data_IF_656759181922
#
_entry.id   IF_656759181922
#
_cell.length_a   1.000
_cell.length_b   1.000
_cell.length_c   1.000
_cell.angle_alpha   90.00
_cell.angle_beta   90.00
_cell.angle_gamma   90.00
#
_symmetry.space_group_name_H-M   'P 1'
#
loop_
_entity.id
_entity.type
_entity.pdbx_description
1 polymer ?
#
# COMPACT_ATOMS: atom_id res chain seq x y z
N UNK A 1 -9.46 -24.03 -2.34
CA UNK A 1 -9.27 -22.74 -1.64
C UNK A 1 -8.37 -23.48 -0.64
N UNK A 2 -7.12 -22.84 -0.11
CA UNK A 2 -6.80 -23.00 0.72
C UNK A 2 -7.55 -22.57 2.10
N UNK A 3 -6.95 -23.28 3.29
CA UNK A 3 -7.12 -22.65 4.69
C UNK A 3 -6.84 -21.58 4.98
N UNK A 4 -7.96 -20.99 5.58
CA UNK A 4 -7.54 -19.12 5.90
C UNK A 4 -8.29 -18.87 7.76
N UNK A 5 -7.47 -17.91 7.69
CA UNK A 5 -8.22 -17.08 9.36
C UNK A 5 -8.21 -15.49 8.93
N UNK A 6 -9.84 -15.14 8.48
CA UNK A 6 -9.93 -13.85 8.42
C UNK A 6 -10.29 -12.81 9.62
N UNK A 7 -9.63 -12.27 9.78
CA UNK A 7 -10.00 -11.17 10.68
C UNK A 7 -9.52 -9.60 10.78
N UNK A 8 -10.93 -8.90 10.03
CA UNK A 8 -10.77 -7.39 9.62
C UNK A 8 -11.50 -6.87 10.80
N UNK A 9 -10.72 -6.40 11.86
CA UNK A 9 -11.16 -5.36 13.24
C UNK A 9 -11.29 -4.01 12.75
N UNK A 10 -11.09 -3.54 12.13
CA UNK A 10 -11.59 -1.86 11.39
C UNK A 10 -12.92 -1.92 11.07
N UNK A 11 -13.14 -0.91 11.65
CA UNK A 11 -14.64 -0.36 11.48
C UNK A 11 -14.43 0.90 10.35
N UNK A 12 -15.00 0.61 9.39
CA UNK A 12 -15.09 1.95 8.47
C UNK A 12 -16.46 2.41 8.50
N UNK A 13 -15.70 4.22 8.66
CA UNK A 13 -16.96 5.01 8.65
C UNK A 13 -16.61 5.87 7.15
N UNK A 14 -17.25 5.31 5.95
CA UNK A 14 -17.35 5.71 4.51
C UNK A 14 -18.80 6.98 4.05
N UNK A 15 -18.08 8.01 3.66
CA UNK A 15 -18.92 8.55 2.82
C UNK A 15 -18.73 10.07 3.52
N UNK A 16 -19.52 11.14 2.80
CA UNK A 16 -19.45 12.51 2.82
C UNK A 16 -19.80 12.79 4.17
N UNK A 17 -19.13 13.92 5.24
CA UNK A 17 -18.58 14.15 6.34
C UNK A 17 -19.12 12.94 7.18
N UNK A 18 -18.44 12.10 7.28
CA UNK A 18 -17.91 10.77 8.36
C UNK A 18 -16.93 11.78 9.31
N UNK A 19 -16.30 12.84 9.14
CA UNK A 19 -15.31 13.05 10.05
C UNK A 19 -16.24 13.16 11.62
N UNK A 20 -17.81 13.45 11.31
CA UNK A 20 -19.01 14.29 12.78
C UNK A 20 -18.87 12.50 13.66
N UNK A 21 -18.45 11.25 13.01
CA UNK A 21 -18.63 10.33 13.99
C UNK A 21 -17.48 9.84 14.44
N UNK A 22 -15.86 10.35 14.37
CA UNK A 22 -14.66 10.22 14.95
C UNK A 22 -14.37 10.55 16.21
N UNK A 23 -15.29 11.57 17.29
CA UNK A 23 -15.75 11.67 18.83
C UNK A 23 -15.77 10.43 19.29
N UNK A 24 -16.91 9.69 19.13
CA UNK A 24 -17.62 8.44 19.35
C UNK A 24 -16.19 7.46 19.14
N UNK A 25 -15.26 7.33 18.34
CA UNK A 25 -14.43 5.97 18.55
C UNK A 25 -13.40 6.08 18.75
N UNK A 26 -13.00 7.26 19.69
CA UNK A 26 -11.90 7.23 20.38
C UNK A 26 -12.59 7.37 22.10
N UNK A 27 -11.63 6.76 23.15
CA UNK A 27 -12.19 6.57 24.54
C UNK A 27 -12.05 8.57 25.09
N UNK A 28 -12.91 8.42 26.34
CA UNK A 28 -13.18 9.84 26.55
C UNK A 28 -12.40 10.43 27.14
N UNK A 29 -10.94 9.70 27.98
CA UNK A 29 -10.03 10.01 28.16
C UNK A 29 -8.86 9.77 27.85
N UNK A 30 -8.67 10.05 26.60
CA UNK A 30 -8.09 9.25 25.49
C UNK A 30 -6.57 10.74 25.81
N UNK A 31 -5.45 10.33 25.50
CA UNK A 31 -4.71 11.40 25.57
C UNK A 31 -4.11 10.97 24.08
N UNK A 32 -4.49 12.07 22.80
CA UNK A 32 -4.45 11.28 21.55
C UNK A 32 -3.34 12.35 20.80
N UNK A 33 -2.41 11.71 20.29
CA UNK A 33 -1.32 12.16 19.51
C UNK A 33 -2.11 12.39 17.71
N UNK A 34 -2.02 12.84 16.85
CA UNK A 34 -2.61 13.02 15.92
C UNK A 34 -1.49 13.45 15.15
N UNK A 35 -1.26 12.18 14.10
CA UNK A 35 0.11 12.57 13.29
C UNK A 35 -0.44 13.09 11.86
N UNK A 36 0.50 13.44 10.82
CA UNK A 36 0.46 14.09 9.57
C UNK A 36 1.65 14.15 9.00
N UNK A 37 1.73 14.41 7.64
CA UNK A 37 2.76 14.49 6.70
C UNK A 37 2.59 16.03 6.47
N UNK A 38 3.55 16.36 5.24
CA UNK A 38 4.17 17.59 4.86
C UNK A 38 3.14 18.84 4.91
N UNK A 39 1.99 18.85 5.27
CA UNK A 39 1.30 19.74 5.99
C UNK A 39 -0.24 20.06 4.75
N UNK A 40 -0.29 19.02 3.91
CA UNK A 40 -1.32 19.19 2.97
C UNK A 40 -2.77 19.20 3.61
N UNK A 41 -2.57 18.68 4.90
CA UNK A 41 -3.99 18.41 5.45
C UNK A 41 -4.59 19.66 6.28
N UNK A 42 -3.60 20.40 6.43
CA UNK A 42 -3.45 21.80 7.10
C UNK A 42 -3.98 22.70 6.09
N UNK A 43 -3.68 22.76 4.81
CA UNK A 43 -3.95 23.75 3.73
C UNK A 43 -5.43 23.06 3.37
N UNK A 44 -5.74 22.26 3.65
CA UNK A 44 -7.07 21.71 2.70
C UNK A 44 -8.34 21.90 4.23
N UNK A 45 -8.09 22.10 5.05
CA UNK A 45 -8.78 22.43 6.03
C UNK A 45 -9.48 21.19 6.90
N UNK A 46 -8.80 19.86 6.36
CA UNK A 46 -9.00 18.71 7.01
C UNK A 46 -8.29 18.43 8.30
N UNK A 47 -7.90 19.06 9.24
CA UNK A 47 -7.22 19.42 9.77
C UNK A 47 -7.67 19.73 10.84
N UNK A 48 -8.24 21.06 10.60
CA UNK A 48 -8.91 21.58 11.48
C UNK A 48 -10.71 21.02 11.90
N UNK A 49 -11.53 20.20 10.57
CA UNK A 49 -12.25 19.61 11.28
C UNK A 49 -12.03 18.03 12.23
N UNK A 50 -10.58 17.94 12.17
CA UNK A 50 -10.33 16.78 12.80
C UNK A 50 -10.43 17.39 14.30
N UNK A 51 -9.82 18.72 14.15
CA UNK A 51 -9.20 19.05 15.82
C UNK A 51 -10.58 19.71 16.69
N UNK A 52 -12.00 20.17 15.56
CA UNK A 52 -13.03 20.21 16.03
C UNK A 52 -13.77 19.18 16.32
N UNK A 53 -13.60 18.08 15.86
CA UNK A 53 -14.78 16.53 15.74
C UNK A 53 -13.50 16.49 17.55
N UNK A 54 -12.26 16.52 17.92
CA UNK A 54 -11.57 16.19 19.06
C UNK A 54 -12.37 17.05 20.51
N UNK A 55 -12.65 18.27 20.24
CA UNK A 55 -12.81 18.82 21.09
C UNK A 55 -13.26 18.13 22.40
N UNK A 56 -12.55 18.48 23.46
CA UNK A 56 -12.55 18.17 25.18
C UNK A 56 -11.74 17.24 25.09
N UNK A 57 -10.99 16.99 24.34
CA UNK A 57 -9.98 15.73 24.68
C UNK A 57 -8.63 15.93 25.18
N UNK A 58 -7.63 15.57 25.30
CA UNK A 58 -6.14 15.82 25.14
C UNK A 58 -5.18 15.63 24.36
N UNK A 59 -5.23 16.82 23.78
CA UNK A 59 -4.65 16.49 21.96
C UNK A 59 -3.21 17.21 21.87
N UNK A 60 -2.52 15.97 21.44
CA UNK A 60 -0.89 16.82 20.82
C UNK A 60 -1.10 16.13 19.15
N UNK A 61 0.05 17.29 18.18
CA UNK A 61 0.53 16.44 17.18
C UNK A 61 1.86 16.68 16.88
N UNK A 62 1.65 15.67 15.73
CA UNK A 62 3.34 15.41 15.20
C UNK A 62 3.25 15.40 13.93
N UNK A 63 3.99 16.67 13.17
CA UNK A 63 3.69 16.76 11.68
C UNK A 63 5.21 16.20 11.06
N UNK A 64 4.95 16.27 9.60
CA UNK A 64 5.74 16.16 8.93
C UNK A 64 6.68 14.37 8.41
N UNK A 65 5.59 13.73 8.49
CA UNK A 65 5.85 12.55 8.08
C UNK A 65 5.94 12.56 6.51
N UNK A 66 7.41 12.06 6.51
CA UNK A 66 7.47 12.21 5.14
C UNK A 66 6.91 11.06 3.59
N UNK A 67 6.56 11.10 2.81
CA UNK A 67 6.74 10.18 1.40
C UNK A 67 7.67 8.77 1.89
N UNK A 68 7.40 7.69 1.97
CA UNK A 68 8.58 6.46 2.53
C UNK A 68 8.66 6.98 3.84
N UNK A 69 8.20 6.81 5.03
CA UNK A 69 8.09 7.03 6.08
C UNK A 69 9.63 6.33 6.81
N UNK A 70 10.49 7.85 6.90
CA UNK A 70 11.69 6.86 7.70
C UNK A 70 11.62 6.78 9.30
N UNK A 71 12.27 5.96 9.65
CA UNK A 71 13.00 5.78 11.20
C UNK A 71 12.89 6.83 11.97
N UNK A 72 14.24 7.37 11.40
CA UNK A 72 14.67 8.90 12.05
C UNK A 72 13.56 9.72 12.55
N UNK A 73 12.94 10.23 11.39
CA UNK A 73 11.45 11.47 12.02
C UNK A 73 10.38 10.54 12.67
N UNK A 74 9.88 9.15 12.58
CA UNK A 74 8.88 8.57 13.38
C UNK A 74 9.61 8.18 14.82
N UNK A 75 11.18 8.12 14.80
CA UNK A 75 11.55 7.73 16.28
C UNK A 75 11.30 9.25 17.21
N UNK A 76 10.92 10.40 16.30
CA UNK A 76 10.78 11.72 17.28
C UNK A 76 9.57 11.70 17.63
N UNK A 77 8.20 11.23 17.31
CA UNK A 77 7.08 10.72 17.56
C UNK A 77 7.21 9.65 18.57
N UNK A 78 7.59 8.65 18.64
CA UNK A 78 7.83 7.97 19.52
C UNK A 78 8.47 8.05 20.72
N UNK A 79 9.28 9.35 20.77
CA UNK A 79 9.88 9.95 22.10
C UNK A 79 8.45 10.43 22.78
N UNK A 80 7.40 11.38 21.81
CA UNK A 80 6.56 12.26 22.52
C UNK A 80 5.42 11.24 22.81
N UNK A 81 5.57 9.80 22.39
CA UNK A 81 4.22 9.12 22.73
C UNK A 81 4.47 8.40 24.17
N UNK A 82 5.85 7.98 24.44
CA UNK A 82 6.21 7.93 25.54
C UNK A 82 6.03 9.09 27.06
N UNK A 83 6.70 9.92 26.53
CA UNK A 83 7.26 11.19 27.71
C UNK A 83 5.80 11.16 27.83
N UNK A 84 4.84 11.85 26.63
CA UNK A 84 3.26 12.30 27.22
C UNK A 84 2.56 11.70 27.55
N UNK A 85 3.00 10.09 27.57
CA UNK A 85 1.83 9.01 28.01
C UNK A 85 0.63 8.87 27.16
N UNK A 86 1.19 9.23 25.21
CA UNK A 86 -0.09 8.80 24.75
C UNK A 86 -1.30 7.54 25.01
N UNK A 87 -2.34 7.87 25.00
CA UNK A 87 -2.96 6.46 25.11
C UNK A 87 -3.68 6.29 23.26
N UNK A 88 -3.75 6.73 22.45
CA UNK A 88 -4.15 7.01 21.27
C UNK A 88 -3.78 7.92 19.98
N UNK A 89 -3.72 6.85 18.94
CA UNK A 89 -3.26 7.71 17.97
C UNK A 89 -4.01 7.64 16.55
N UNK A 90 -3.81 9.14 15.92
CA UNK A 90 -5.23 9.36 15.07
C UNK A 90 -4.37 10.00 13.78
N UNK A 91 -4.16 8.83 12.85
CA UNK A 91 -2.96 9.16 11.81
C UNK A 91 -4.24 9.79 10.90
N UNK A 92 -3.89 11.18 10.35
CA UNK A 92 -4.46 11.74 9.12
C UNK A 92 -3.20 11.83 8.12
N UNK A 93 -3.91 11.31 7.04
CA UNK A 93 -2.81 11.19 5.63
C UNK A 93 -3.15 10.04 4.79
N UNK A 94 -2.14 10.14 4.13
CA UNK A 94 -2.37 8.73 3.18
C UNK A 94 -1.25 7.32 3.67
N UNK A 95 -1.13 6.93 3.56
CA UNK A 95 -0.90 5.29 3.34
C UNK A 95 1.05 5.14 4.25
N UNK A 96 1.91 6.37 3.71
CA UNK A 96 3.17 6.83 4.15
C UNK A 96 2.99 7.38 6.15
N UNK A 97 1.63 7.97 5.74
CA UNK A 97 1.30 8.66 7.40
C UNK A 97 0.62 7.67 8.55
N UNK A 98 0.23 6.60 7.74
CA UNK A 98 -0.66 5.37 8.01
C UNK A 98 0.59 3.85 8.77
N UNK A 99 1.49 3.52 7.70
CA UNK A 99 2.30 3.24 8.05
C UNK A 99 3.76 3.77 9.21
N UNK A 100 3.95 4.93 8.97
CA UNK A 100 4.55 5.71 10.29
C UNK A 100 3.34 5.53 11.63
N UNK A 101 2.65 6.05 11.27
CA UNK A 101 1.68 5.87 12.76
C UNK A 101 1.87 4.54 13.30
N UNK A 102 1.57 3.34 12.66
CA UNK A 102 1.62 2.24 13.13
C UNK A 102 2.98 1.62 13.51
N UNK A 103 3.96 2.04 12.89
CA UNK A 103 5.31 2.22 13.68
C UNK A 103 5.47 2.75 15.11
N UNK A 104 4.93 3.74 15.13
CA UNK A 104 4.38 4.81 16.72
C UNK A 104 4.27 3.96 17.25
N UNK A 105 2.89 3.56 16.86
CA UNK A 105 2.08 2.51 17.97
C UNK A 105 2.98 1.38 18.52
N UNK A 106 3.64 0.67 17.59
CA UNK A 106 4.55 -0.55 18.30
C UNK A 106 5.77 -0.06 19.16
N UNK A 107 6.62 0.75 18.20
CA UNK A 107 7.59 1.61 18.60
C UNK A 107 7.78 1.83 20.76
N UNK A 108 6.54 2.77 20.86
CA UNK A 108 6.47 3.43 21.91
C UNK A 108 5.77 2.21 23.15
N UNK A 109 5.88 0.91 22.93
CA UNK A 109 5.35 -0.03 23.85
C UNK A 109 6.69 -1.00 22.97
N UNK A 110 7.28 -0.90 22.75
CA UNK A 110 8.95 -1.77 22.45
C UNK A 110 9.84 -1.31 23.65
N UNK A 111 10.76 -2.69 24.04
CA UNK A 111 11.31 -2.57 24.95
C UNK A 111 12.41 -1.39 25.67
N UNK A 112 12.66 -0.97 26.30
CA UNK A 112 13.76 -0.21 26.60
C UNK A 112 14.96 -0.38 26.31
N UNK A 113 15.76 -0.01 26.05
CA UNK A 113 17.50 0.06 25.19
C UNK A 113 17.26 -1.02 24.50
N UNK A 114 16.43 -1.65 23.74
CA UNK A 114 16.09 -2.53 22.07
C UNK A 114 16.08 -1.30 21.52
N UNK A 115 16.97 -1.28 20.08
CA UNK A 115 16.65 -0.61 18.82
C UNK A 115 14.90 -0.87 18.41
N UNK A 116 14.12 -0.12 18.35
CA UNK A 116 12.87 -0.09 17.92
C UNK A 116 12.92 -1.00 15.93
N UNK A 117 14.07 -0.97 15.57
CA UNK A 117 14.39 -1.51 14.13
C UNK A 117 14.49 -2.52 13.89
N UNK A 118 14.64 -3.00 15.24
CA UNK A 118 14.40 -4.57 14.72
C UNK A 118 13.18 -5.16 15.20
N UNK A 119 11.94 -4.21 15.26
CA UNK A 119 10.59 -4.82 14.35
C UNK A 119 10.43 -5.17 13.13
N UNK A 120 11.28 -4.30 12.38
CA UNK A 120 11.71 -4.71 10.86
C UNK A 120 12.19 -6.05 10.31
N UNK A 121 13.42 -6.06 11.23
CA UNK A 121 14.50 -7.06 11.33
C UNK A 121 13.50 -8.25 11.83
N UNK A 122 12.63 -8.76 12.47
CA UNK A 122 11.59 -9.94 12.70
C UNK A 122 10.65 -9.21 12.33
N UNK A 123 10.50 -8.74 11.43
CA UNK A 123 8.97 -8.45 10.64
C UNK A 123 8.02 -8.47 11.29
N UNK A 124 8.14 -7.63 12.94
CA UNK A 124 6.93 -7.51 13.34
C UNK A 124 6.08 -8.54 14.37
N UNK A 125 6.89 -9.81 14.22
CA UNK A 125 6.95 -10.90 15.02
C UNK A 125 6.90 -10.93 16.41
N UNK A 126 7.50 -10.16 17.01
CA UNK A 126 8.21 -10.02 18.30
C UNK A 126 6.81 -8.80 18.87
N UNK A 127 6.28 -8.17 18.20
CA UNK A 127 5.35 -6.81 18.91
C UNK A 127 4.50 -7.61 19.87
N UNK A 128 4.24 -7.30 21.28
CA UNK A 128 3.46 -8.30 22.13
C UNK A 128 2.16 -6.72 22.13
N UNK A 129 2.47 -5.39 21.99
CA UNK A 129 1.03 -4.58 22.14
C UNK A 129 1.33 -3.12 21.62
N UNK A 130 0.79 -2.51 21.02
CA UNK A 130 1.09 -1.12 20.48
C UNK A 130 -0.38 -0.18 21.08
N UNK A 131 -0.10 1.15 20.85
CA UNK A 131 -0.88 2.33 20.78
C UNK A 131 -2.04 2.07 19.79
N UNK A 132 -3.72 1.73 20.32
CA UNK A 132 -4.40 1.59 19.71
C UNK A 132 -4.68 2.83 18.65
N UNK A 133 -4.68 3.38 17.52
CA UNK A 133 -5.04 3.71 16.52
C UNK A 133 -5.96 3.42 15.72
N UNK A 134 -7.12 4.93 15.38
CA UNK A 134 -7.35 5.33 14.39
C UNK A 134 -6.77 6.19 13.07
N UNK A 135 -8.03 6.25 11.67
CA UNK A 135 -7.06 6.57 10.97
C UNK A 135 -8.36 7.48 10.10
N UNK A 136 -8.06 8.96 9.40
CA UNK A 136 -9.15 9.75 8.42
C UNK A 136 -8.03 9.91 7.23
N UNK A 137 -8.31 8.59 6.34
CA UNK A 137 -7.53 8.35 4.96
C UNK A 137 -8.16 10.27 3.82
N UNK A 138 -6.78 10.23 3.49
CA UNK A 138 -6.50 11.30 2.69
C UNK A 138 -6.16 10.92 0.77
N UNK A 139 -5.50 10.00 1.57
CA UNK A 139 -4.93 9.61 -0.12
C UNK A 139 -5.39 7.75 -0.26
N UNK A 140 -6.35 7.50 -0.88
CA UNK A 140 -6.82 6.00 -1.35
C UNK A 140 -5.39 5.31 -1.99
N UNK A 141 -4.55 4.24 -1.53
CA UNK A 141 -3.62 3.43 -2.45
C UNK A 141 -3.21 2.35 -2.18
N UNK A 142 -3.11 2.74 -0.69
CA UNK A 142 -2.17 1.51 0.51
C UNK A 142 -3.50 0.17 0.99
N UNK A 143 -4.36 0.96 1.61
CA UNK A 143 -5.14 -0.05 2.09
C UNK A 143 -4.67 -0.47 3.13
N UNK A 144 -3.75 0.59 4.07
CA UNK A 144 -2.87 0.61 5.50
C UNK A 144 -4.46 1.03 6.36
N UNK A 145 -5.20 1.66 6.02
CA UNK A 145 -6.09 2.05 7.31
C UNK A 145 -7.13 0.95 7.18
N UNK A 146 -7.06 -0.33 6.85
CA UNK A 146 -7.47 -1.10 7.16
C UNK A 146 -6.95 -3.12 7.21
N UNK A 147 -5.48 -2.16 6.86
CA UNK A 147 -4.53 -3.82 7.10
C UNK A 147 -3.38 -3.51 8.38
N UNK A 148 -2.87 -4.45 8.50
CA UNK A 148 -1.94 -4.79 9.88
C UNK A 148 -0.27 -4.63 9.02
N UNK A 149 -0.15 -4.46 7.97
CA UNK A 149 1.10 -4.14 7.74
C UNK A 149 1.84 -2.28 7.32
N UNK A 150 2.90 -2.32 7.45
CA UNK A 150 3.27 -0.96 7.13
C UNK A 150 4.74 -1.15 6.79
N UNK A 151 5.21 -0.28 5.83
CA UNK A 151 6.31 -0.29 5.32
C UNK A 151 7.22 1.40 5.71
N UNK A 152 8.68 1.04 6.06
CA UNK A 152 9.32 2.05 6.87
C UNK A 152 10.74 2.38 6.12
N UNK A 153 11.18 3.27 5.77
CA UNK A 153 12.70 3.20 5.71
C UNK A 153 13.81 3.74 6.79
N UNK A 154 15.19 3.43 6.31
CA UNK A 154 16.04 3.85 7.09
C UNK A 154 16.99 4.85 6.18
N UNK A 155 17.04 6.01 6.27
CA UNK A 155 18.14 6.48 5.76
C UNK A 155 19.45 6.55 5.83
N UNK A 156 19.78 6.16 7.08
CA UNK A 156 20.89 5.93 7.46
C UNK A 156 21.83 4.98 6.54
N UNK A 157 20.96 3.24 6.30
CA UNK A 157 21.28 2.68 5.99
C UNK A 157 20.73 2.03 3.70
N UNK A 158 19.61 3.15 3.92
CA UNK A 158 19.06 3.06 2.50
C UNK A 158 18.38 2.02 2.61
N UNK A 159 17.73 1.73 3.64
CA UNK A 159 16.89 0.22 3.67
C UNK A 159 14.75 0.75 3.84
N UNK A 160 14.76 0.00 3.05
CA UNK A 160 13.12 -0.11 3.25
C UNK A 160 12.22 -1.43 3.01
N UNK A 161 11.97 -1.27 4.62
CA UNK A 161 11.23 -3.12 4.91
C UNK A 161 9.93 -2.91 5.51
N UNK A 162 9.50 -3.73 5.22
CA UNK A 162 8.16 -4.29 5.74
C UNK A 162 8.09 -4.95 7.21
N UNK A 163 6.80 -4.96 7.96
CA UNK A 163 6.11 -5.83 9.18
C UNK A 163 5.05 -5.88 9.02
N UNK A 164 4.77 -6.20 9.88
CA UNK A 164 2.76 -7.03 10.29
C UNK A 164 3.01 -7.11 11.24
N UNK A 165 1.85 -7.21 11.67
CA UNK A 165 1.45 -7.84 12.95
C UNK A 165 0.17 -6.86 13.92
N UNK A 166 -1.34 -7.54 14.00
CA UNK A 166 -2.68 -7.18 14.36
C UNK A 166 -2.54 -6.35 15.25
N UNK A 167 -1.70 -5.82 16.25
CA UNK A 167 -1.71 -4.94 17.30
C UNK A 167 -2.06 -3.42 16.67
N UNK A 168 -1.44 -3.53 15.27
CA UNK A 168 -1.14 -2.25 14.93
C UNK A 168 -1.84 -1.75 13.71
N UNK A 169 -3.16 -2.94 13.53
CA UNK A 169 -4.34 -2.87 12.64
C UNK A 169 -4.97 -1.17 12.90
N UNK A 170 -5.55 -0.50 12.18
CA UNK A 170 -6.40 0.52 12.92
C UNK A 170 -7.82 0.17 13.92
N UNK A 171 -8.41 0.45 14.60
CA UNK A 171 -9.59 -0.18 15.15
C UNK A 171 -10.76 1.21 14.44
N UNK A 172 -10.84 1.58 13.80
CA UNK A 172 -11.36 2.20 12.80
C UNK A 172 -10.42 3.27 11.62
N UNK A 173 -11.18 3.86 10.34
CA UNK A 173 -10.65 4.38 8.96
C UNK A 173 -12.14 5.24 9.25
N UNK A 174 -11.73 6.44 8.53
CA UNK A 174 -12.68 7.31 8.26
C UNK A 174 -12.57 7.87 6.71
N UNK A 175 -13.09 7.35 5.94
CA UNK A 175 -12.59 7.51 4.63
C UNK A 175 -14.19 8.24 3.99
N UNK A 176 -13.70 9.84 3.73
CA UNK A 176 -14.52 10.92 3.01
C UNK A 176 -14.02 10.85 1.64
N UNK A 177 -14.28 10.71 0.64
CA UNK A 177 -14.27 10.80 -1.03
C UNK A 177 -14.17 12.01 -0.77
N UNK A 178 -14.39 13.48 -0.48
CA UNK A 178 -14.39 14.52 -0.48
C UNK A 178 -12.75 15.22 -0.50
N UNK A 179 -12.01 14.45 0.58
CA UNK A 179 -10.70 14.53 0.96
C UNK A 179 -10.20 14.69 -0.48
N UNK A 180 -10.27 13.61 -0.93
CA UNK A 180 -9.42 13.53 -2.47
C UNK A 180 -10.16 14.16 -3.59
N UNK A 181 -10.16 15.17 -3.55
CA UNK A 181 -10.45 15.87 -4.53
C UNK A 181 -10.00 16.90 -5.07
N UNK A 182 -8.56 16.75 -3.89
CA UNK A 182 -7.69 18.28 -3.85
C UNK A 182 -6.52 17.35 -4.12
N UNK A 183 -6.30 15.78 -4.23
CA UNK A 183 -5.44 15.44 -4.80
C UNK A 183 -4.24 16.11 -5.81
N UNK A 184 -2.96 16.15 -5.93
CA UNK A 184 -2.38 15.99 -7.32
C UNK A 184 -2.51 14.81 -8.77
N UNK A 185 -2.84 15.09 -9.65
CA UNK A 185 -3.34 14.10 -10.88
C UNK A 185 -2.35 12.84 -10.56
N UNK A 186 -1.15 13.32 -10.28
CA UNK A 186 0.17 12.06 -9.85
C UNK A 186 0.36 11.15 -8.63
N UNK A 187 -0.65 11.53 -7.78
CA UNK A 187 -1.02 11.22 -6.70
C UNK A 187 -2.29 10.60 -6.60
N UNK A 188 -3.42 10.86 -7.73
CA UNK A 188 -4.44 9.57 -7.54
C UNK A 188 -4.25 8.37 -8.85
N UNK A 189 -3.21 9.01 -9.95
CA UNK A 189 -2.49 7.75 -10.54
C UNK A 189 -1.95 6.54 -10.26
N UNK A 190 -1.42 7.32 -9.02
CA UNK A 190 -0.26 6.49 -8.27
C UNK A 190 -1.14 5.60 -7.68
N UNK A 191 -2.11 6.29 -6.65
CA UNK A 191 -3.05 5.06 -5.55
C UNK A 191 -3.83 4.48 -6.68
N UNK A 192 -4.14 4.60 -7.90
CA UNK A 192 -5.08 3.73 -8.45
C UNK A 192 -3.86 2.65 -9.01
N UNK A 193 -2.79 2.59 -9.63
CA UNK A 193 -2.43 1.82 -9.93
C UNK A 193 -1.53 0.75 -8.76
N UNK A 194 -0.98 1.39 -7.67
CA UNK A 194 -0.88 1.16 -6.15
C UNK A 194 -1.79 -0.67 -6.04
N UNK A 195 -3.73 0.17 -6.14
CA UNK A 195 -4.45 -0.69 -5.87
C UNK A 195 -4.70 -1.70 -6.58
N UNK A 196 -4.36 -2.03 -8.31
CA UNK A 196 -4.80 -2.21 -9.25
C UNK A 196 -2.85 -3.42 -8.76
N UNK A 197 -1.99 -3.17 -8.38
CA UNK A 197 -0.93 -4.16 -8.53
C UNK A 197 -1.45 -4.63 -6.88
N UNK A 198 -1.78 -4.29 -5.74
CA UNK A 198 -2.21 -5.05 -4.80
C UNK A 198 -3.16 -5.99 -5.15
N UNK A 199 -4.22 -6.01 -6.37
CA UNK A 199 -4.99 -6.80 -6.07
C UNK A 199 -4.33 -7.79 -7.11
N UNK A 200 -3.69 -7.63 -8.28
CA UNK A 200 -2.92 -8.49 -9.18
C UNK A 200 -1.85 -9.85 -8.47
N UNK A 201 -1.25 -9.01 -7.41
CA UNK A 201 -0.83 -10.36 -6.45
C UNK A 201 -1.12 -10.79 -5.88
N UNK A 202 -2.32 -10.65 -5.59
CA UNK A 202 -3.25 -11.71 -4.62
C UNK A 202 -4.13 -12.50 -5.72
N UNK A 203 -3.93 -12.11 -6.87
CA UNK A 203 -4.99 -13.20 -8.44
C UNK A 203 -4.26 -13.37 -9.03
N UNK A 204 -3.04 -13.30 -9.48
CA UNK A 204 -1.98 -13.59 -10.83
C UNK A 204 -1.15 -14.13 -10.24
N UNK A 205 -1.54 -15.64 -10.01
CA UNK A 205 -0.95 -16.40 -9.20
C UNK A 205 -0.97 -17.98 -9.41
N UNK A 206 -1.71 -18.94 -8.94
CA UNK A 206 -2.17 -20.31 -9.81
C UNK A 206 -3.06 -20.57 -9.14
N UNK A 207 -4.35 -21.34 -9.65
CA UNK A 207 -5.48 -21.81 -9.62
C UNK A 207 -5.81 -22.34 -8.07
N UNK A 208 -6.50 -22.12 -7.46
CA UNK A 208 -6.92 -23.02 -6.18
C UNK A 208 -8.46 -23.20 -5.85
N UNK A 209 -9.20 -22.90 -6.75
CA UNK A 209 -10.47 -22.64 -7.48
C UNK A 209 -11.48 -21.89 -6.00
N UNK A 210 -10.65 -20.91 -5.91
CA UNK A 210 -11.49 -19.79 -4.70
C UNK A 210 -11.56 -18.72 -5.84
N UNK A 211 -13.25 -19.43 -6.02
CA UNK A 211 -14.21 -18.51 -7.16
C UNK A 211 -14.79 -17.02 -6.47
N UNK A 212 -14.83 -16.84 -5.13
CA UNK A 212 -15.60 -15.96 -4.47
C UNK A 212 -14.40 -14.96 -4.75
N UNK A 213 -12.97 -15.14 -3.97
CA UNK A 213 -11.93 -14.36 -4.90
C UNK A 213 -11.11 -13.85 -5.70
N UNK A 214 -11.45 -14.53 -6.48
CA UNK A 214 -11.32 -14.41 -8.01
C UNK A 214 -12.28 -13.18 -8.32
N UNK A 215 -14.01 -13.66 -8.49
CA UNK A 215 -14.74 -12.49 -8.50
C UNK A 215 -14.49 -10.88 -7.96
N UNK A 216 -14.01 -11.14 -6.45
CA UNK A 216 -13.89 -9.83 -5.39
C UNK A 216 -12.53 -9.35 -6.54
N UNK A 217 -11.59 -9.78 -6.58
CA UNK A 217 -10.14 -9.30 -7.12
C UNK A 217 -10.53 -8.87 -8.77
N UNK A 218 -11.35 -9.41 -9.24
CA UNK A 218 -11.92 -9.28 -10.99
C UNK A 218 -12.88 -7.44 -10.83
N UNK A 219 -13.80 -7.48 -10.34
CA UNK A 219 -14.56 -6.57 -9.37
C UNK A 219 -13.86 -5.24 -8.94
N UNK A 220 -12.29 -5.59 -8.48
CA UNK A 220 -11.95 -3.97 -7.91
C UNK A 220 -10.89 -3.72 -9.22
N UNK A 221 -10.56 -5.01 -9.74
CA UNK A 221 -9.51 -4.41 -10.89
C UNK A 221 -10.54 -3.65 -12.32
N UNK A 222 -11.95 -4.09 -12.50
CA UNK A 222 -12.73 -3.61 -13.40
C UNK A 222 -13.16 -2.17 -13.02
N UNK A 223 -13.61 -1.92 -11.55
CA UNK A 223 -13.79 -0.34 -11.35
C UNK A 223 -12.31 0.45 -11.19
N UNK A 224 -11.34 -0.29 -11.45
CA UNK A 224 -10.11 0.81 -11.08
C UNK A 224 -9.86 0.92 -12.55
N UNK A 225 -10.28 0.02 -13.45
CA UNK A 225 -9.99 0.07 -15.03
C UNK A 225 -10.86 1.29 -15.43
N UNK A 226 -12.35 1.56 -14.67
CA UNK A 226 -13.31 2.34 -15.39
C UNK A 226 -13.33 3.88 -14.92
N UNK A 227 -13.16 3.47 -13.61
CA UNK A 227 -12.78 4.95 -12.77
C UNK A 227 -11.67 5.81 -12.32
N UNK A 228 -10.33 4.91 -12.58
CA UNK A 228 -9.54 5.25 -12.69
C UNK A 228 -8.91 6.43 -13.58
N UNK A 229 -9.30 6.57 -14.54
CA UNK A 229 -9.37 7.66 -15.73
C UNK A 229 -9.93 8.90 -15.45
N UNK A 230 -11.32 8.56 -15.44
CA UNK A 230 -11.85 9.22 -15.04
C UNK A 230 -11.94 10.24 -13.44
N UNK A 231 -11.43 9.36 -12.41
CA UNK A 231 -10.64 10.50 -11.28
C UNK A 231 -9.95 11.88 -11.75
N UNK A 232 -9.01 11.58 -12.67
CA UNK A 232 -8.03 12.44 -13.32
C UNK A 232 -8.77 13.27 -14.30
N UNK A 233 -9.90 12.84 -14.37
CA UNK A 233 -10.35 14.62 -15.94
C UNK A 233 -12.05 15.16 -14.91
N UNK A 234 -12.03 14.37 -14.00
CA UNK A 234 -13.24 14.82 -13.25
C UNK A 234 -12.70 14.61 -11.52
N UNK A 235 -12.21 15.86 -11.23
CA UNK A 235 -11.43 15.16 -10.05
C UNK A 235 -12.20 15.38 -8.50
N UNK A 236 -13.57 16.33 -8.84
CA UNK A 236 -13.93 16.66 -7.69
C UNK A 236 -15.88 15.55 -7.82
N UNK A 237 -15.66 14.49 -8.88
CA UNK A 237 -16.76 13.66 -8.92
C UNK A 237 -16.82 12.30 -7.69
N UNK A 238 -17.72 12.64 -7.24
CA UNK A 238 -17.92 12.09 -5.90
C UNK A 238 -18.01 10.32 -5.70
N UNK A 239 -19.24 9.94 -7.15
CA UNK A 239 -19.24 8.35 -7.17
C UNK A 239 -17.34 8.01 -7.82
N UNK A 240 -16.85 8.56 -8.61
CA UNK A 240 -15.84 8.36 -9.44
C UNK A 240 -14.78 8.38 -7.91
N UNK A 241 -14.56 8.90 -7.24
CA UNK A 241 -13.51 9.45 -5.57
C UNK A 241 -14.19 7.96 -4.57
N UNK A 242 -15.31 8.11 -4.48
CA UNK A 242 -15.56 6.63 -3.53
C UNK A 242 -15.32 5.49 -4.23
N UNK A 243 -15.64 5.33 -5.32
CA UNK A 243 -15.42 3.80 -6.03
C UNK A 243 -14.04 3.37 -6.24
N UNK A 244 -12.79 4.28 -6.69
CA UNK A 244 -11.37 4.49 -6.17
C UNK A 244 -11.09 4.61 -4.85
N UNK A 245 -11.29 5.04 -4.09
CA UNK A 245 -11.35 5.08 -2.94
C UNK A 245 -11.56 3.40 -2.29
N UNK A 246 -13.04 2.84 -2.11
CA UNK A 246 -13.61 1.98 -1.59
C UNK A 246 -12.91 0.53 -2.58
N UNK A 247 -12.52 0.73 -3.56
CA UNK A 247 -11.62 -0.03 -4.54
C UNK A 247 -10.30 -0.49 -4.14
N UNK A 248 -9.61 0.35 -3.53
CA UNK A 248 -8.44 0.76 -2.71
C UNK A 248 -7.41 0.23 -1.55
N UNK A 249 -9.16 0.26 -0.47
CA UNK A 249 -9.10 -0.26 0.81
C UNK A 249 -9.20 -1.71 0.29
N UNK A 250 -10.40 -2.33 -0.10
CA UNK A 250 -10.50 -3.78 -0.91
C UNK A 250 -9.82 -4.44 -1.36
N UNK A 251 -9.01 -3.43 -1.83
CA UNK A 251 -7.39 -3.97 -2.62
C UNK A 251 -6.39 -5.01 -1.78
N UNK A 252 -6.36 -4.30 -0.51
CA UNK A 252 -5.62 -4.72 0.62
C UNK A 252 -6.19 -4.65 2.09
N UNK A 253 -7.28 -5.26 2.28
CA UNK A 253 -7.79 -5.34 3.59
C UNK A 253 -7.98 -6.73 4.23
N UNK A 254 -7.30 -7.69 3.48
CA UNK A 254 -7.05 -8.90 3.54
C UNK A 254 -8.04 -9.94 3.03
N UNK A 255 -9.01 -9.07 2.76
CA UNK A 255 -10.26 -10.35 2.25
C UNK A 255 -10.14 -10.88 1.08
N UNK A 256 -9.76 -10.37 -0.59
CA UNK A 256 -9.16 -11.15 -1.55
C UNK A 256 -8.58 -11.75 -1.40
N UNK A 257 -7.06 -11.51 -0.36
CA UNK A 257 -6.35 -12.65 -0.24
C UNK A 257 -6.89 -13.75 0.49
N UNK A 258 -7.47 -13.72 1.45
CA UNK A 258 -8.20 -15.61 2.20
C UNK A 258 -8.24 -16.54 1.27
N UNK A 259 -7.09 -17.49 1.55
CA UNK A 259 -7.31 -18.90 1.23
C UNK A 259 -6.74 -18.86 -0.41
N UNK A 260 -6.24 -17.77 -1.04
CA UNK A 260 -5.39 -17.89 -1.85
C UNK A 260 -4.01 -17.15 -1.50
N UNK A 261 -3.23 -17.97 -2.75
CA UNK A 261 -1.62 -18.26 -2.52
C UNK A 261 -1.64 -16.37 -3.40
N UNK A 262 -0.21 -15.44 -2.97
CA UNK A 262 -0.18 -14.14 -3.46
C UNK A 262 1.39 -14.57 -3.49
N UNK A 263 1.54 -13.29 -3.99
CA UNK A 263 2.89 -13.23 -5.04
C UNK A 263 3.81 -12.30 -4.11
N UNK A 264 3.68 -11.13 -4.21
CA UNK A 264 4.12 -9.98 -3.79
C UNK A 264 5.86 -9.81 -4.22
N UNK A 265 6.40 -10.10 -4.81
CA UNK A 265 7.43 -10.01 -5.35
C UNK A 265 7.61 -8.58 -6.29
N UNK A 266 6.60 -8.37 -6.93
CA UNK A 266 6.63 -6.89 -7.65
C UNK A 266 7.11 -5.62 -6.66
N UNK A 267 6.05 -6.05 -5.39
CA UNK A 267 6.43 -5.29 -4.39
C UNK A 267 7.89 -5.10 -3.58
N UNK A 268 8.52 -6.23 -3.77
CA UNK A 268 9.78 -6.44 -3.20
C UNK A 268 10.98 -6.31 -3.98
N UNK A 269 10.85 -6.15 -5.33
CA UNK A 269 11.90 -5.90 -6.07
C UNK A 269 11.47 -4.47 -6.41
N UNK A 270 9.95 -3.87 -6.43
CA UNK A 270 9.73 -2.52 -6.39
C UNK A 270 10.09 -1.50 -5.02
N UNK A 271 10.37 -1.98 -3.72
CA UNK A 271 11.46 -1.48 -2.63
C UNK A 271 12.22 -0.73 -2.76
N UNK A 272 13.33 -2.39 -3.24
CA UNK A 272 14.71 -1.22 -3.97
C UNK A 272 14.71 -0.21 -4.74
N UNK A 273 13.78 -0.67 -5.85
CA UNK A 273 13.87 0.61 -6.46
C UNK A 273 13.41 1.96 -5.99
N UNK A 274 12.76 1.77 -5.03
CA UNK A 274 12.58 3.16 -4.48
C UNK A 274 13.23 3.49 -3.25
N UNK A 275 14.13 2.98 -3.05
CA UNK A 275 14.95 2.89 -1.70
C UNK A 275 16.64 3.39 -2.36
N UNK A 276 16.96 3.12 -3.60
CA UNK A 276 17.66 3.62 -4.32
C UNK A 276 17.86 4.40 -5.31
N UNK A 277 16.37 4.84 -5.87
CA UNK A 277 16.43 6.19 -6.68
C UNK A 277 15.42 7.24 -6.77
N UNK A 278 14.68 6.83 -5.56
CA UNK A 278 13.40 8.00 -4.63
C UNK A 278 12.54 7.86 -5.87
N UNK A 279 11.97 6.77 -6.40
CA UNK A 279 10.85 7.01 -7.29
C UNK A 279 9.95 6.42 -6.50
N UNK A 280 8.58 6.90 -6.65
CA UNK A 280 7.12 6.87 -6.27
C UNK A 280 6.70 5.72 -6.16
N UNK A 281 6.61 5.04 -5.16
CA UNK A 281 5.88 3.34 -4.84
C UNK A 281 5.13 2.86 -6.23
N UNK A 282 4.14 3.49 -6.31
CA UNK A 282 3.46 3.07 -7.61
C UNK A 282 4.33 3.26 -8.83
N UNK A 283 4.92 4.08 -9.24
CA UNK A 283 5.84 4.13 -10.48
C UNK A 283 7.30 2.62 -10.69
N UNK A 284 7.24 2.36 -9.01
CA UNK A 284 8.43 0.96 -9.74
C UNK A 284 7.61 -0.29 -9.22
N UNK A 285 6.29 -0.15 -8.68
CA UNK A 285 5.38 -1.41 -9.33
C UNK A 285 5.15 -1.59 -10.71
N UNK A 286 4.40 -0.67 -11.49
CA UNK A 286 3.96 -0.43 -12.66
C UNK A 286 5.19 -0.90 -13.52
N UNK A 287 6.64 -0.32 -13.28
CA UNK A 287 7.77 -1.11 -14.03
C UNK A 287 8.13 -2.44 -13.91
N UNK A 288 8.19 -3.02 -13.15
CA UNK A 288 8.16 -4.40 -12.68
C UNK A 288 7.34 -5.37 -13.25
N UNK A 289 6.18 -4.72 -12.74
CA UNK A 289 4.77 -5.93 -12.80
C UNK A 289 4.96 -6.86 -14.45
N UNK A 290 4.91 -6.11 -15.22
CA UNK A 290 4.97 -6.53 -16.74
C UNK A 290 5.78 -6.90 -17.08
N UNK A 291 7.36 -6.63 -16.65
CA UNK A 291 8.59 -7.26 -16.91
C UNK A 291 8.54 -8.77 -16.26
N UNK A 292 7.91 -8.54 -14.59
CA UNK A 292 7.82 -10.15 -14.01
C UNK A 292 6.62 -11.30 -14.53
N UNK A 293 5.62 -10.94 -15.10
CA UNK A 293 4.46 -11.27 -15.55
C UNK A 293 4.94 -12.25 -16.95
N UNK A 294 6.40 -11.51 -18.06
CA UNK A 294 6.51 -12.20 -18.85
C UNK A 294 7.70 -12.87 -18.02
N UNK A 295 8.74 -12.91 -17.74
CA UNK A 295 9.53 -13.64 -16.69
C UNK A 295 8.77 -15.10 -16.38
N UNK A 296 7.72 -15.03 -15.49
CA UNK A 296 6.85 -16.14 -14.92
C UNK A 296 5.72 -16.35 -15.27
N UNK A 297 5.30 -16.30 -17.06
CA UNK A 297 4.35 -16.58 -17.71
C UNK A 297 3.86 -17.94 -17.65
N UNK A 298 4.66 -18.76 -17.74
CA UNK A 298 4.49 -20.43 -17.78
C UNK A 298 3.85 -20.73 -16.11
N UNK A 299 4.25 -20.13 -15.13
CA UNK A 299 3.80 -20.65 -13.83
C UNK A 299 2.42 -20.15 -13.34
N UNK A 300 2.67 -18.84 -14.01
CA UNK A 300 1.05 -17.60 -13.79
C UNK A 300 0.00 -18.49 -15.02
N UNK A 301 0.87 -19.16 -16.01
CA UNK A 301 -0.31 -19.17 -17.19
C UNK A 301 -1.85 -19.63 -16.83
N UNK A 302 -2.45 -19.79 -16.49
CA UNK A 302 -3.87 -20.08 -16.12
C UNK A 302 -4.36 -19.25 -15.29
N UNK A 303 -3.83 -18.20 -14.93
CA UNK A 303 -4.46 -17.40 -13.97
C UNK A 303 -4.11 -15.99 -14.82
N UNK A 304 -3.20 -15.78 -15.75
CA UNK A 304 -2.94 -14.67 -16.68
C UNK A 304 -4.32 -14.89 -18.00
N UNK A 305 -4.26 -16.02 -18.41
CA UNK A 305 -5.75 -16.24 -19.61
C UNK A 305 -6.78 -15.85 -18.33
N UNK A 306 -6.85 -16.01 -17.33
CA UNK A 306 -8.22 -15.93 -16.33
C UNK A 306 -8.11 -14.34 -16.65
N UNK A 307 -7.34 -13.79 -16.07
CA UNK A 307 -7.58 -12.18 -16.22
C UNK A 307 -7.52 -11.69 -17.72
N UNK A 308 -7.24 -12.19 -18.94
CA UNK A 308 -7.04 -12.22 -19.79
C UNK A 308 -8.78 -11.66 -20.25
N UNK A 309 -9.06 -12.92 -20.11
CA UNK A 309 -10.80 -13.19 -20.95
C UNK A 309 -11.56 -12.04 -19.85
N UNK A 310 -11.27 -12.65 -17.99
CA UNK A 310 -12.59 -11.69 -17.06
C UNK A 310 -12.15 -9.94 -16.76
N UNK A 311 -10.71 -9.62 -17.38
CA UNK A 311 -10.59 -8.12 -16.95
C UNK A 311 -10.39 -7.65 -17.83
N UNK A 312 -9.94 -7.82 -19.16
CA UNK A 312 -9.87 -7.44 -20.58
C UNK A 312 -10.84 -7.57 -21.63
N UNK A 313 -11.41 -8.63 -21.34
CA UNK A 313 -12.05 -9.29 -22.11
C UNK A 313 -11.75 -9.62 -23.58
N UNK A 314 -10.63 -10.28 -23.80
CA UNK A 314 -9.04 -10.91 -24.73
C UNK A 314 -9.44 -12.80 -24.78
N UNK A 315 -10.27 -12.87 -25.75
CA UNK A 315 -10.51 -14.27 -26.02
C UNK A 315 -10.29 -14.96 -26.90
N UNK A 316 -9.71 -14.13 -28.05
CA UNK A 316 -9.35 -14.19 -29.16
C UNK A 316 -8.01 -14.74 -29.40
N UNK A 317 -7.47 -15.45 -30.24
CA UNK A 317 -5.88 -16.01 -30.40
C UNK A 317 -5.76 -16.59 -29.60
N UNK A 318 -4.19 -17.01 -29.60
CA UNK A 318 -3.37 -18.30 -29.08
C UNK A 318 -3.05 -17.96 -27.17
N UNK A 319 -3.00 -18.73 -26.64
CA UNK A 319 -2.65 -18.55 -25.40
C UNK A 319 -1.85 -16.96 -25.40
N UNK A 320 -1.19 -17.98 -26.12
CA UNK A 320 0.39 -17.10 -25.72
C UNK A 320 0.06 -15.22 -25.88
N UNK A 321 -0.47 -15.89 -27.50
CA UNK A 321 -0.84 -14.11 -27.89
C UNK A 321 -1.90 -13.43 -27.11
N UNK A 322 -2.73 -14.06 -26.32
CA UNK A 322 -3.97 -13.64 -25.12
C UNK A 322 -2.76 -12.84 -24.18
N UNK A 323 -1.94 -13.81 -23.51
CA UNK A 323 -1.41 -13.21 -22.49
C UNK A 323 -0.76 -12.13 -22.86
N UNK A 324 0.02 -12.09 -24.00
CA UNK A 324 0.84 -10.67 -24.17
C UNK A 324 -0.24 -9.82 -24.55
N UNK A 325 -1.37 -9.68 -25.25
CA UNK A 325 -2.31 -8.81 -25.42
C UNK A 325 -2.70 -8.30 -23.77
N UNK A 326 -2.87 -9.03 -22.78
CA UNK A 326 -3.14 -8.87 -21.31
C UNK A 326 -2.30 -7.87 -20.63
N UNK A 327 -0.89 -8.35 -21.00
CA UNK A 327 0.07 -7.49 -20.55
C UNK A 327 0.47 -5.94 -21.55
N UNK A 328 0.16 -6.10 -21.98
CA UNK A 328 -0.14 -4.55 -22.86
C UNK A 328 -1.25 -3.94 -22.25
N UNK A 329 -2.15 -4.64 -22.27
CA UNK A 329 -4.11 -3.78 -22.14
C UNK A 329 -3.34 -3.05 -20.38
N UNK A 330 -2.85 -4.06 -19.85
CA UNK A 330 -2.30 -3.94 -18.20
C UNK A 330 -0.74 -2.24 -18.52
N UNK A 331 -0.23 -2.55 -19.22
CA UNK A 331 1.23 -1.68 -19.35
C UNK A 331 0.65 -0.02 -19.78
N UNK A 332 -0.23 -0.08 -21.14
CA UNK A 332 -1.55 0.85 -21.63
C UNK A 332 -2.28 1.30 -20.64
N UNK A 333 -2.87 0.66 -19.30
CA UNK A 333 -3.63 1.48 -18.85
C UNK A 333 -2.67 2.18 -17.66
N UNK A 334 -1.65 1.58 -17.20
CA UNK A 334 -0.59 2.37 -16.68
C UNK A 334 -0.34 3.79 -16.95
N UNK A 335 0.31 3.21 -18.52
CA UNK A 335 0.91 4.45 -19.54
C UNK A 335 -0.48 5.71 -19.44
N UNK A 336 -1.76 5.34 -19.52
CA UNK A 336 -2.83 6.33 -19.72
C UNK A 336 -3.18 7.16 -18.72
N UNK A 337 -2.66 6.70 -17.15
CA UNK A 337 -2.88 7.15 -16.53
C UNK A 337 -1.59 7.96 -16.14
N UNK A 338 -0.88 8.06 -17.04
CA UNK A 338 0.74 9.09 -17.00
C UNK A 338 1.61 8.27 -15.93
N UNK A 339 1.68 6.75 -16.07
CA UNK A 339 2.61 6.25 -15.43
C UNK A 339 3.51 5.26 -15.86
N UNK A 340 5.11 5.88 -16.32
CA UNK A 340 5.64 5.01 -17.07
C UNK A 340 5.81 3.35 -16.91
N UNK A 341 6.03 2.45 -17.68
CA UNK A 341 6.09 1.07 -17.02
C UNK A 341 7.00 0.48 -17.56
N UNK A 342 8.74 1.40 -17.82
CA UNK A 342 9.58 0.90 -17.75
C UNK A 342 11.03 1.67 -17.11
N UNK A 343 12.01 1.75 -16.75
CA UNK A 343 13.03 2.35 -16.09
C UNK A 343 13.18 3.45 -17.20
N UNK A 344 13.73 3.63 -18.44
CA UNK A 344 13.91 4.41 -19.29
C UNK A 344 12.60 5.55 -19.03
N UNK A 345 11.51 5.48 -19.16
CA UNK A 345 10.76 6.62 -18.75
C UNK A 345 10.94 7.41 -17.39
N UNK A 346 11.73 6.86 -16.44
CA UNK A 346 12.21 7.58 -15.22
C UNK A 346 13.65 8.06 -15.73
N UNK A 347 14.39 8.16 -16.25
CA UNK A 347 15.59 7.89 -16.85
C UNK A 347 16.81 7.41 -16.53
N UNK A 348 16.58 6.01 -16.18
CA UNK A 348 17.28 4.81 -15.74
C UNK A 348 17.28 4.31 -16.44
N UNK A 349 18.80 3.61 -16.64
CA UNK A 349 19.48 2.66 -18.18
C UNK A 349 20.26 1.24 -17.64
N UNK A 350 19.38 1.05 -16.51
CA UNK A 350 19.68 -0.36 -15.44
C UNK A 350 20.77 0.18 -15.17
N UNK A 351 22.11 0.28 -14.91
CA UNK A 351 23.43 0.42 -14.57
C UNK A 351 23.42 0.15 -12.96
N UNK A 352 22.23 0.03 -12.02
CA UNK A 352 22.11 0.21 -11.12
C UNK A 352 21.44 -1.23 -10.44
N UNK A 353 21.39 -2.36 -11.83
CA UNK A 353 21.03 -3.57 -11.53
C UNK A 353 21.71 -4.26 -10.24
N UNK A 354 23.03 -4.36 -10.35
CA UNK A 354 23.79 -5.34 -9.41
C UNK A 354 23.66 -4.78 -8.15
N UNK A 355 23.46 -3.63 -8.09
CA UNK A 355 23.54 -3.15 -6.58
C UNK A 355 22.52 -3.39 -5.69
N UNK A 356 21.09 -3.55 -7.13
CA UNK A 356 19.76 -3.83 -6.37
C UNK A 356 19.78 -5.33 -6.18
N UNK A 357 20.49 -6.00 -6.81
CA UNK A 357 20.46 -7.54 -6.71
C UNK A 357 21.35 -7.56 -5.06
N UNK A 358 22.40 -7.41 -5.14
CA UNK A 358 23.06 -6.95 -3.39
C UNK A 358 22.19 -6.62 -2.38
N UNK A 359 21.22 -5.58 -2.71
CA UNK A 359 20.43 -5.43 -1.47
C UNK A 359 19.44 -6.56 -1.19
N UNK A 360 18.84 -6.95 -2.59
CA UNK A 360 17.55 -8.27 -2.36
C UNK A 360 18.62 -9.15 -1.72
N UNK A 361 20.01 -9.08 -1.75
CA UNK A 361 20.58 -10.97 -1.31
C UNK A 361 20.43 -10.18 0.56
N UNK A 362 20.88 -8.74 0.74
CA UNK A 362 21.44 -8.36 2.26
C UNK A 362 19.80 -8.53 2.99
N UNK A 363 18.99 -8.06 2.29
CA UNK A 363 17.53 -8.67 2.88
C UNK A 363 17.37 -9.69 2.74
N UNK A 364 17.82 -10.88 2.62
CA UNK A 364 17.27 -12.29 2.54
C UNK A 364 16.08 -12.40 1.26
N UNK A 365 15.65 -11.48 0.30
CA UNK A 365 15.08 -11.60 -0.79
C UNK A 365 15.22 -12.72 -1.62
N UNK A 366 15.82 -13.82 -1.78
CA UNK A 366 16.47 -14.58 -2.31
C UNK A 366 15.85 -15.70 -3.38
N UNK A 367 14.38 -15.09 -2.63
CA UNK A 367 13.25 -16.78 -3.28
C UNK A 367 11.88 -15.66 -3.22
N UNK A 368 11.70 -15.21 -3.81
CA UNK A 368 10.34 -14.68 -3.94
C UNK A 368 9.46 -15.16 -4.93
N UNK A 369 8.21 -14.57 -4.63
CA UNK A 369 7.28 -15.19 -5.36
C UNK A 369 6.50 -16.23 -5.01
N UNK A 370 5.39 -16.60 -4.92
CA UNK A 370 3.51 -17.51 -4.58
C UNK A 370 4.77 -18.88 -4.53
N UNK A 371 5.57 -19.40 -5.34
CA UNK A 371 6.45 -20.63 -5.45
C UNK A 371 8.07 -20.40 -5.21
N UNK A 372 8.32 -19.17 -4.46
CA UNK A 372 9.65 -19.28 -3.64
C UNK A 372 10.61 -19.32 -4.94
N UNK A 373 10.55 -19.12 -6.37
CA UNK A 373 11.24 -19.41 -7.41
C UNK A 373 11.75 -18.26 -8.01
N UNK A 374 11.39 -17.07 -7.67
CA UNK A 374 12.17 -15.87 -8.14
C UNK A 374 13.31 -15.69 -7.44
N UNK A 375 15.00 -16.76 -7.98
CA UNK A 375 15.67 -16.04 -7.72
C UNK A 375 16.84 -14.83 -7.84
N UNK A 376 17.96 -14.79 -7.17
CA UNK A 376 18.78 -13.50 -7.75
C UNK A 376 18.74 -13.68 -9.25
N UNK A 377 18.41 -14.74 -9.97
CA UNK A 377 19.33 -14.37 -11.52
C UNK A 377 17.96 -14.31 -11.88
N UNK A 378 16.74 -14.58 -11.29
CA UNK A 378 15.19 -14.45 -12.20
C UNK A 378 15.22 -12.68 -11.85
N UNK A 379 15.70 -12.61 -10.83
CA UNK A 379 15.14 -10.83 -10.51
C UNK A 379 16.17 -9.84 -11.59
N UNK A 380 17.10 -9.99 -11.75
CA UNK A 380 18.34 -9.71 -12.58
C UNK A 380 17.44 -9.48 -14.26
N UNK A 381 16.86 -10.92 -14.70
CA UNK A 381 16.39 -11.11 -15.87
C UNK A 381 15.23 -10.14 -15.76
N UNK A 382 14.22 -10.04 -14.83
CA UNK A 382 12.92 -8.86 -14.65
C UNK A 382 13.27 -7.61 -14.71
N UNK A 383 14.68 -7.07 -14.14
CA UNK A 383 14.83 -5.97 -13.88
C UNK A 383 15.70 -5.69 -15.57
N UNK A 384 16.09 -6.26 -16.15
CA UNK A 384 16.39 -6.36 -17.33
C UNK A 384 16.10 -6.47 -18.25
N UNK A 385 14.47 -7.05 -18.16
CA UNK A 385 13.24 -6.31 -19.26
C UNK A 385 12.54 -5.27 -19.08
N UNK A 386 12.42 -4.86 -17.62
CA UNK A 386 11.72 -3.20 -16.94
C UNK A 386 12.61 -2.42 -17.95
N UNK A 387 14.01 -2.27 -18.39
CA UNK A 387 14.64 -0.91 -19.26
C UNK A 387 13.88 -0.43 -19.77
#
# INVERSE_FOLDING_TARGET
MNNFNLHTPTRILFGKDAIADLRAQIPADARVLVTYGGGSVKKTGVLDQVYSALDGLDVREFGGIEPNPSYETLMNAVKIAREENITFLLAVGGGSVLDGTKFIAAAAHYADGVDPWHILETRGSDIKSAIPMGSVLTLPATGSESNKGAVISRKTTGDKQAFMNEHVQPVFAILDPVYTYTLPARQVANGVVDAFVHTVEQYVTYPVNAKIQDRFAEGILLTLIEEGPKALKEPENYDVRANVMWAATQALNGLIGAGVPQDWATHMLGHELTAMHGLDHAQTLAVVLPALWNEKRDTKRAKLLQYAERVWNITEGSDDARIDAAIDATRNFFEGLGVPTRLSGYGLDGSSIPALLAKLEEHGMTHLGEHGNITLDVSRRIYEAAR
#
